data_IF_445497792600
#
_entry.id   IF_445497792600
#
_cell.length_a   1.000
_cell.length_b   1.000
_cell.length_c   1.000
_cell.angle_alpha   90.00
_cell.angle_beta   90.00
_cell.angle_gamma   90.00
#
_symmetry.space_group_name_H-M   'P 1'
#
loop_
_entity.id
_entity.type
_entity.pdbx_description
1 polymer ?
#
# COMPACT_ATOMS: atom_id res chain seq x y z
N UNK A 1 -28.09 0.65 22.68
CA UNK A 1 -27.45 1.61 22.69
C UNK A 1 -27.59 2.85 23.38
N UNK A 2 -26.67 2.86 24.57
CA UNK A 2 -26.64 3.79 25.59
C UNK A 2 -25.94 4.67 24.91
N UNK A 3 -26.02 6.26 25.00
CA UNK A 3 -25.44 7.34 24.63
C UNK A 3 -24.51 8.09 26.31
N UNK A 4 -23.50 7.50 26.53
CA UNK A 4 -22.57 8.16 27.66
C UNK A 4 -22.68 9.51 26.76
N UNK A 5 -23.41 10.70 27.50
CA UNK A 5 -22.81 12.07 27.87
C UNK A 5 -21.85 12.30 28.74
N UNK A 6 -20.67 12.64 28.26
CA UNK A 6 -19.31 13.65 28.60
C UNK A 6 -19.60 14.55 29.44
N UNK A 7 -20.57 15.37 30.49
CA UNK A 7 -20.11 16.16 31.38
C UNK A 7 -18.61 16.67 31.97
N UNK A 8 -18.93 18.13 31.32
CA UNK A 8 -17.38 18.82 31.53
C UNK A 8 -17.41 18.96 32.30
N UNK A 9 -17.17 18.83 33.49
CA UNK A 9 -16.57 20.03 34.98
C UNK A 9 -16.03 20.99 34.57
N UNK A 10 -16.42 22.19 34.31
CA UNK A 10 -15.41 23.42 34.28
C UNK A 10 -15.42 23.70 35.64
N UNK A 11 -13.57 23.45 36.25
CA UNK A 11 -13.45 23.80 37.46
C UNK A 11 -13.22 25.38 37.23
N UNK A 12 -13.12 26.43 38.29
CA UNK A 12 -12.84 27.77 38.56
C UNK A 12 -11.46 27.64 38.53
N UNK A 13 -11.24 28.38 38.37
CA UNK A 13 -9.94 28.93 38.39
C UNK A 13 -9.66 29.92 39.66
N UNK A 14 -9.74 29.90 40.75
CA UNK A 14 -9.75 31.03 42.20
C UNK A 14 -8.10 32.04 41.49
N UNK A 15 -8.23 33.21 41.21
CA UNK A 15 -7.02 34.04 40.97
C UNK A 15 -6.12 34.08 42.55
N UNK A 16 -4.80 33.05 42.47
CA UNK A 16 -4.14 33.06 43.91
C UNK A 16 -3.22 34.48 43.96
N UNK A 17 -3.24 35.51 44.53
CA UNK A 17 -2.51 36.70 44.90
C UNK A 17 -0.90 36.40 45.46
N UNK A 18 0.05 37.15 44.58
CA UNK A 18 1.24 37.02 44.94
C UNK A 18 1.85 37.28 46.01
N UNK A 19 1.96 36.56 47.31
CA UNK A 19 2.08 36.86 48.52
C UNK A 19 4.17 36.50 48.43
N UNK A 20 4.99 37.98 47.96
CA UNK A 20 6.32 37.95 48.60
C UNK A 20 6.94 37.48 49.18
N UNK A 21 7.63 36.04 49.48
CA UNK A 21 7.95 35.21 49.74
C UNK A 21 9.43 35.40 50.07
N UNK A 22 10.36 36.37 51.08
CA UNK A 22 11.43 36.27 51.03
C UNK A 22 12.56 34.89 50.61
N UNK A 23 13.59 35.27 50.20
CA UNK A 23 13.91 34.09 49.68
C UNK A 23 15.24 33.31 50.71
N UNK A 24 14.90 32.24 51.37
CA UNK A 24 16.08 31.95 52.17
C UNK A 24 16.72 30.89 51.57
N UNK A 25 17.90 31.32 51.66
CA UNK A 25 18.76 30.54 50.31
C UNK A 25 19.48 29.37 51.26
N UNK A 26 18.81 28.48 51.48
CA UNK A 26 19.69 27.17 52.68
C UNK A 26 19.18 25.82 51.82
N UNK A 27 17.91 25.83 51.10
CA UNK A 27 18.04 24.47 51.05
C UNK A 27 18.50 23.84 49.69
N UNK A 28 19.56 24.51 49.04
CA UNK A 28 19.64 24.09 47.46
C UNK A 28 20.09 22.74 47.20
N UNK A 29 20.68 21.88 47.96
CA UNK A 29 21.56 20.62 48.00
C UNK A 29 20.16 19.73 48.08
N UNK A 30 19.66 19.38 48.74
CA UNK A 30 18.82 18.41 48.77
C UNK A 30 17.85 18.44 47.57
N UNK A 31 17.32 18.89 47.39
CA UNK A 31 16.49 19.75 45.74
C UNK A 31 17.26 18.64 44.74
N UNK A 32 18.72 18.82 44.66
CA UNK A 32 18.79 18.45 43.50
C UNK A 32 19.05 17.00 43.38
N UNK A 33 19.79 16.52 44.79
CA UNK A 33 19.43 14.97 44.24
C UNK A 33 17.80 14.30 43.96
N UNK A 34 17.08 15.16 44.58
CA UNK A 34 15.23 14.19 43.90
C UNK A 34 14.89 14.60 43.13
N UNK A 35 15.25 15.88 42.43
CA UNK A 35 15.43 15.49 40.83
C UNK A 35 15.95 14.96 40.14
N UNK A 36 17.57 14.84 40.50
CA UNK A 36 18.39 13.69 39.50
C UNK A 36 17.21 12.38 39.43
N UNK A 37 17.12 11.80 40.86
CA UNK A 37 15.71 10.54 40.80
C UNK A 37 14.34 10.64 40.12
N UNK A 38 14.29 11.56 40.33
CA UNK A 38 12.68 11.63 39.16
C UNK A 38 12.90 12.06 37.79
N UNK A 39 14.02 12.79 37.84
CA UNK A 39 14.68 12.12 36.10
C UNK A 39 14.84 10.97 35.82
N UNK A 40 15.80 10.27 36.18
CA UNK A 40 15.70 8.97 35.91
C UNK A 40 14.78 8.45 36.32
N UNK A 41 13.71 8.15 37.13
CA UNK A 41 12.27 7.38 36.98
C UNK A 41 11.70 8.05 35.62
N UNK A 42 11.57 9.15 35.11
CA UNK A 42 11.55 9.95 33.80
C UNK A 42 11.62 9.19 32.55
N UNK A 43 12.81 8.93 33.00
CA UNK A 43 13.90 8.48 31.82
C UNK A 43 13.38 6.90 31.23
N UNK A 44 13.20 6.07 32.53
CA UNK A 44 12.78 4.92 32.59
C UNK A 44 11.53 4.65 32.33
N UNK A 45 10.41 5.01 32.52
CA UNK A 45 9.11 5.00 32.37
C UNK A 45 8.89 5.28 30.97
N UNK A 46 9.60 6.86 30.25
CA UNK A 46 9.61 6.92 28.90
C UNK A 46 9.94 5.42 27.57
N UNK A 47 10.85 4.82 28.46
CA UNK A 47 11.69 3.66 27.84
C UNK A 47 10.34 2.48 27.84
N UNK A 48 9.68 2.07 28.70
CA UNK A 48 8.84 1.08 28.85
C UNK A 48 7.59 1.54 28.18
N UNK A 49 7.29 3.16 28.48
CA UNK A 49 5.72 3.77 27.12
C UNK A 49 6.03 3.73 25.76
N UNK A 50 7.95 3.46 25.17
CA UNK A 50 8.50 2.90 23.95
C UNK A 50 7.81 1.54 23.54
N UNK A 51 8.40 0.40 24.75
CA UNK A 51 7.77 -0.83 24.48
C UNK A 51 6.71 -1.10 24.22
N UNK A 52 6.06 -0.70 25.27
CA UNK A 52 4.04 -0.98 25.28
C UNK A 52 4.03 -0.54 24.23
N UNK A 53 3.95 0.66 23.66
CA UNK A 53 3.74 1.09 22.36
C UNK A 53 3.97 -0.02 21.21
N UNK A 54 5.31 -0.40 21.27
CA UNK A 54 5.64 -1.22 19.59
C UNK A 54 4.89 -2.60 19.83
N UNK A 55 4.63 -2.94 21.10
CA UNK A 55 4.13 -4.46 21.45
C UNK A 55 2.83 -3.92 21.32
N UNK A 56 1.62 -2.72 21.50
CA UNK A 56 0.44 -2.46 21.16
C UNK A 56 0.14 -2.65 19.38
N UNK A 57 1.31 -2.39 18.83
CA UNK A 57 1.46 -1.81 17.36
C UNK A 57 1.50 -3.13 16.63
N UNK A 58 2.14 -3.84 16.97
CA UNK A 58 2.63 -5.38 16.89
C UNK A 58 1.18 -6.40 17.06
N UNK A 59 1.05 -6.55 17.97
CA UNK A 59 -0.84 -7.35 18.34
C UNK A 59 -1.74 -6.64 16.90
N UNK A 60 -1.40 -4.97 16.98
CA UNK A 60 -3.17 -4.59 16.04
C UNK A 60 -2.38 -5.07 14.47
N UNK A 61 -1.42 -4.96 14.24
CA UNK A 61 -1.09 -6.07 12.76
C UNK A 61 -1.52 -7.27 12.59
N UNK A 62 -1.18 -7.73 13.46
CA UNK A 62 -1.73 -9.39 14.32
C UNK A 62 -3.08 -9.52 14.02
N UNK A 63 -4.05 -8.66 14.50
CA UNK A 63 -5.18 -9.08 14.53
C UNK A 63 -5.83 -8.47 13.12
N UNK A 64 -5.25 -7.84 12.38
CA UNK A 64 -5.69 -6.71 10.95
C UNK A 64 -5.33 -8.31 10.03
N UNK A 65 -4.26 -8.74 10.20
CA UNK A 65 -3.87 -9.89 8.95
C UNK A 65 -4.84 -11.09 9.40
N UNK A 66 -4.83 -11.44 10.83
CA UNK A 66 -5.61 -12.54 11.30
C UNK A 66 -7.79 -12.53 10.78
N UNK A 67 -7.91 -10.83 11.39
CA UNK A 67 -9.09 -10.69 10.07
C UNK A 67 -9.62 -10.86 8.89
N UNK A 68 -8.28 -10.23 8.21
CA UNK A 68 -8.16 -10.82 6.87
C UNK A 68 -8.04 -12.21 6.07
N UNK A 69 -7.34 -13.37 7.33
CA UNK A 69 -7.29 -14.25 6.75
C UNK A 69 -8.80 -14.98 7.25
N UNK A 70 -9.33 -14.83 8.36
CA UNK A 70 -10.41 -15.32 8.85
C UNK A 70 -11.58 -14.70 7.69
N UNK A 71 -11.86 -14.01 6.63
CA UNK A 71 -12.46 -13.58 5.71
C UNK A 71 -12.16 -14.50 4.71
N UNK A 72 -11.32 -14.57 4.51
CA UNK A 72 -10.85 -15.50 3.05
C UNK A 72 -11.33 -16.74 3.69
N UNK A 73 -10.79 -17.63 4.54
CA UNK A 73 -11.02 -18.55 5.20
C UNK A 73 -13.17 -18.91 5.07
N UNK A 74 -13.45 -17.97 5.46
CA UNK A 74 -15.26 -17.64 5.61
C UNK A 74 -15.54 -18.06 3.82
N UNK A 75 -15.04 -17.05 3.18
CA UNK A 75 -15.64 -17.34 1.51
C UNK A 75 -15.24 -18.65 1.13
N UNK A 76 -14.20 -19.36 1.45
CA UNK A 76 -13.38 -20.48 0.53
C UNK A 76 -14.61 -21.63 1.19
N UNK A 77 -15.32 -21.60 2.59
CA UNK A 77 -15.97 -22.32 3.38
C UNK A 77 -17.43 -22.43 2.68
N UNK A 78 -17.99 -21.38 2.74
CA UNK A 78 -19.18 -20.57 1.94
C UNK A 78 -19.29 -21.31 0.74
N UNK A 79 -18.13 -20.97 -0.06
CA UNK A 79 -18.24 -21.58 -1.67
C UNK A 79 -17.89 -22.88 -1.67
N UNK A 80 -17.40 -23.74 -1.16
CA UNK A 80 -17.91 -25.11 -0.63
C UNK A 80 -19.12 -25.35 -0.07
N UNK A 81 -19.40 -24.80 0.38
CA UNK A 81 -20.96 -25.23 1.33
C UNK A 81 -21.91 -25.14 -0.08
N UNK A 82 -21.92 -23.99 -0.81
CA UNK A 82 -22.45 -23.69 -1.76
C UNK A 82 -22.45 -25.17 -3.45
N UNK A 83 -21.72 -25.44 -3.14
CA UNK A 83 -21.22 -26.63 -4.38
C UNK A 83 -21.66 -27.88 -3.28
N UNK A 84 -21.80 -27.89 -2.47
CA UNK A 84 -22.36 -29.23 -1.61
C UNK A 84 -23.76 -29.45 -2.16
N UNK A 85 -23.98 -30.66 -2.75
CA UNK A 85 -25.42 -30.67 -3.27
C UNK A 85 -25.75 -29.77 -4.63
N UNK A 86 -26.18 -30.71 -5.55
CA UNK A 86 -27.52 -31.57 -5.81
C UNK A 86 -27.38 -33.33 -6.98
N UNK A 87 -26.15 -32.51 -7.85
CA UNK A 87 -25.70 -33.72 -8.89
C UNK A 87 -24.50 -33.48 -9.33
N UNK A 88 -23.41 -34.24 -9.08
CA UNK A 88 -22.16 -35.00 -9.31
C UNK A 88 -22.47 -35.00 -10.94
N UNK A 89 -23.26 -34.77 -11.99
CA UNK A 89 -23.44 -34.93 -13.64
C UNK A 89 -21.84 -34.93 -13.82
N UNK A 90 -20.89 -36.34 -13.72
CA UNK A 90 -20.05 -36.57 -14.43
C UNK A 90 -20.16 -36.04 -15.82
N UNK A 91 -19.88 -34.72 -16.66
CA UNK A 91 -20.06 -34.72 -18.05
C UNK A 91 -17.98 -35.22 -18.22
N UNK A 92 -18.55 -36.63 -18.61
CA UNK A 92 -17.14 -37.22 -19.44
C UNK A 92 -17.88 -36.97 -20.96
N UNK A 93 -17.04 -36.69 -21.16
CA UNK A 93 -16.59 -35.97 -23.14
C UNK A 93 -16.91 -37.57 -24.03
N UNK A 94 -16.84 -38.38 -23.49
CA UNK A 94 -17.00 -39.71 -24.27
C UNK A 94 -18.46 -39.54 -23.18
N UNK A 95 -19.57 -39.25 -24.22
CA UNK A 95 -21.31 -40.02 -24.49
C UNK A 95 -21.38 -40.20 -25.46
N UNK A 96 -21.56 -42.30 -25.39
CA UNK A 96 -21.79 -42.88 -26.21
C UNK A 96 -23.75 -43.04 -26.43
N UNK A 97 -24.03 -41.86 -27.38
CA UNK A 97 -25.62 -41.19 -27.52
C UNK A 97 -25.91 -42.16 -28.81
N UNK A 98 -26.61 -42.99 -28.74
CA UNK A 98 -27.23 -43.89 -29.64
C UNK A 98 -28.48 -43.13 -30.13
N UNK A 99 -28.99 -43.33 -28.98
CA UNK A 99 -31.07 -42.67 -29.62
C UNK A 99 -30.80 -40.79 -30.35
N UNK A 100 -31.68 -40.70 -31.13
CA UNK A 100 -31.93 -39.37 -32.19
C UNK A 100 -32.28 -38.55 -30.69
N UNK A 101 -33.01 -38.57 -29.44
CA UNK A 101 -33.22 -37.41 -28.67
C UNK A 101 -32.02 -37.39 -28.10
N UNK A 102 -31.03 -38.29 -27.71
CA UNK A 102 -30.07 -37.46 -27.26
C UNK A 102 -28.84 -36.79 -27.85
N UNK A 103 -28.78 -37.47 -29.47
CA UNK A 103 -27.67 -36.83 -30.16
C UNK A 103 -28.51 -35.24 -30.33
N UNK A 104 -29.95 -35.10 -30.73
CA UNK A 104 -30.38 -33.69 -29.98
C UNK A 104 -29.97 -32.81 -29.55
N UNK A 105 -29.89 -33.12 -27.77
CA UNK A 105 -28.84 -32.71 -26.82
C UNK A 105 -27.87 -32.22 -26.50
N UNK A 106 -27.48 -33.12 -27.14
CA UNK A 106 -26.05 -33.56 -27.39
C UNK A 106 -24.99 -32.09 -28.01
N UNK A 107 -26.00 -31.72 -29.56
CA UNK A 107 -25.82 -30.92 -30.33
C UNK A 107 -26.45 -29.74 -29.66
N UNK A 108 -27.65 -29.51 -28.43
CA UNK A 108 -27.99 -28.32 -28.30
C UNK A 108 -26.92 -27.85 -26.62
N UNK A 109 -26.21 -29.29 -26.07
CA UNK A 109 -25.26 -29.23 -25.12
C UNK A 109 -24.30 -27.90 -25.72
N UNK A 110 -23.96 -28.39 -26.58
CA UNK A 110 -22.74 -28.30 -27.45
C UNK A 110 -22.59 -26.63 -28.12
N UNK A 111 -23.62 -26.43 -28.53
CA UNK A 111 -24.13 -24.97 -28.67
C UNK A 111 -24.05 -24.26 -27.88
N UNK A 112 -24.54 -24.64 -26.60
CA UNK A 112 -24.19 -23.80 -25.55
C UNK A 112 -23.18 -23.61 -24.80
N UNK A 113 -22.23 -24.63 -24.72
CA UNK A 113 -21.05 -24.71 -24.73
C UNK A 113 -19.79 -23.62 -25.42
N UNK A 114 -20.49 -23.51 -26.56
CA UNK A 114 -19.75 -22.78 -27.54
C UNK A 114 -20.20 -21.44 -27.37
N UNK A 115 -21.52 -20.83 -27.44
CA UNK A 115 -22.26 -19.69 -27.29
C UNK A 115 -21.13 -18.86 -25.88
N UNK A 116 -21.10 -19.85 -24.88
CA UNK A 116 -20.79 -19.56 -23.35
C UNK A 116 -19.15 -18.91 -23.41
N UNK A 117 -18.32 -19.77 -24.44
CA UNK A 117 -16.56 -19.83 -24.67
C UNK A 117 -16.76 -18.56 -25.32
N UNK A 118 -17.54 -18.30 -26.56
CA UNK A 118 -17.41 -16.78 -27.01
C UNK A 118 -17.82 -15.51 -26.54
N UNK A 119 -18.67 -15.76 -25.65
CA UNK A 119 -19.33 -14.89 -24.73
C UNK A 119 -18.05 -14.41 -23.64
N UNK A 120 -17.16 -15.26 -23.22
CA UNK A 120 -16.37 -15.07 -22.01
C UNK A 120 -15.01 -14.80 -23.06
N UNK A 121 -14.31 -15.38 -24.07
CA UNK A 121 -13.31 -14.65 -25.11
C UNK A 121 -13.89 -13.06 -25.41
N UNK A 122 -14.86 -12.93 -25.95
CA UNK A 122 -15.06 -11.23 -25.76
C UNK A 122 -15.09 -10.40 -25.09
N UNK A 123 -15.70 -10.75 -23.42
CA UNK A 123 -15.02 -9.98 -22.49
C UNK A 123 -13.27 -10.29 -22.14
N UNK A 124 -13.10 -10.99 -22.46
CA UNK A 124 -11.60 -11.10 -21.97
C UNK A 124 -10.74 -10.01 -23.01
N UNK A 125 -11.02 -10.22 -24.47
CA UNK A 125 -11.15 -8.87 -25.60
C UNK A 125 -11.19 -7.90 -24.82
N UNK A 126 -12.55 -7.26 -24.71
CA UNK A 126 -12.61 -5.84 -24.13
C UNK A 126 -11.90 -5.42 -23.09
N UNK A 127 -11.44 -6.26 -22.02
CA UNK A 127 -11.12 -5.98 -21.31
C UNK A 127 -9.70 -5.53 -21.46
N UNK A 128 -8.92 -6.44 -22.31
CA UNK A 128 -7.43 -6.15 -22.59
C UNK A 128 -7.57 -4.90 -23.53
N UNK A 129 -8.86 -4.74 -24.28
CA UNK A 129 -8.59 -3.47 -25.48
C UNK A 129 -8.61 -2.41 -24.33
N UNK A 130 -9.65 -1.97 -23.21
CA UNK A 130 -9.52 -0.88 -22.53
C UNK A 130 -8.35 -0.66 -21.59
N UNK A 131 -7.58 -2.04 -21.29
CA UNK A 131 -6.34 -1.74 -20.94
C UNK A 131 -4.90 -1.18 -22.12
N UNK A 132 -5.39 -1.57 -22.82
CA UNK A 132 -3.98 -1.64 -24.16
C UNK A 132 -4.55 0.00 -24.09
N UNK A 133 -6.18 0.48 -24.45
CA UNK A 133 -6.11 2.13 -24.29
C UNK A 133 -5.68 3.01 -23.55
N UNK A 134 -5.80 2.55 -22.44
CA UNK A 134 -5.05 3.30 -20.74
C UNK A 134 -3.73 2.84 -20.80
N UNK A 135 -3.20 2.16 -21.43
CA UNK A 135 -1.30 2.39 -21.43
C UNK A 135 -1.18 3.40 -22.72
N UNK A 136 -2.02 3.30 -23.50
CA UNK A 136 -1.49 4.10 -24.67
C UNK A 136 -1.82 5.66 -24.55
N UNK A 137 -2.73 5.52 -23.73
CA UNK A 137 -3.26 7.39 -23.27
C UNK A 137 -1.79 7.59 -21.99
N UNK A 138 -1.85 6.66 -20.96
CA UNK A 138 -0.77 7.13 -20.58
C UNK A 138 0.30 7.72 -20.76
N UNK A 139 0.86 6.34 -21.70
CA UNK A 139 2.28 6.87 -22.60
C UNK A 139 1.90 8.37 -23.51
N UNK A 140 0.97 8.92 -23.68
CA UNK A 140 0.69 10.04 -24.49
C UNK A 140 0.84 10.68 -23.89
N UNK A 141 0.07 11.30 -22.48
CA UNK A 141 0.20 11.91 -21.18
C UNK A 141 1.96 12.33 -20.64
N UNK A 142 2.33 11.38 -21.20
CA UNK A 142 3.60 11.16 -20.37
C UNK A 142 4.98 12.67 -21.28
N UNK A 143 4.51 12.69 -22.70
CA UNK A 143 5.07 13.18 -23.51
C UNK A 143 4.49 14.81 -23.48
N UNK A 144 3.37 15.12 -23.41
CA UNK A 144 2.91 16.57 -23.01
C UNK A 144 3.05 16.58 -21.53
N UNK A 145 3.74 17.43 -20.88
CA UNK A 145 3.66 17.72 -19.45
C UNK A 145 2.71 19.05 -19.08
N UNK A 146 1.17 18.38 -19.58
CA UNK A 146 -0.04 19.34 -18.78
C UNK A 146 -0.22 19.30 -16.91
N UNK A 147 0.49 21.05 -17.15
CA UNK A 147 0.31 20.89 -15.50
C UNK A 147 -1.45 20.43 -15.50
N UNK A 148 -1.13 19.53 -14.07
CA UNK A 148 -2.84 19.71 -13.46
C UNK A 148 -3.05 20.64 -12.80
N UNK A 149 -4.65 21.65 -13.23
CA UNK A 149 -5.38 22.12 -12.59
C UNK A 149 -6.33 22.27 -11.83
N UNK A 150 -6.56 22.76 -11.12
CA UNK A 150 -7.67 22.53 -10.42
C UNK A 150 -7.97 21.88 -9.08
N UNK A 151 -8.89 21.77 -8.30
CA UNK A 151 -9.40 21.45 -7.19
C UNK A 151 -8.89 19.40 -7.23
N UNK A 152 -8.30 18.59 -6.68
CA UNK A 152 -8.53 17.33 -6.65
C UNK A 152 -9.59 16.55 -6.25
N UNK A 153 -10.24 17.20 -5.55
CA UNK A 153 -11.65 16.58 -4.80
C UNK A 153 -12.50 16.71 -5.97
N UNK A 154 -12.53 17.35 -7.22
CA UNK A 154 -13.82 17.43 -8.67
C UNK A 154 -12.68 16.44 -9.59
N UNK A 155 -11.41 15.59 -9.21
CA UNK A 155 -11.23 15.06 -10.49
C UNK A 155 -11.66 13.73 -10.76
N UNK A 156 -11.90 13.04 -11.91
CA UNK A 156 -12.80 11.63 -11.61
C UNK A 156 -11.15 10.42 -10.93
N UNK A 157 -11.80 9.27 -10.98
CA UNK A 157 -10.61 8.40 -10.12
C UNK A 157 -9.79 8.27 -11.23
N UNK A 158 -10.01 8.28 -12.37
CA UNK A 158 -8.78 8.09 -13.46
C UNK A 158 -7.72 8.98 -13.77
N UNK A 159 -8.11 10.16 -12.89
CA UNK A 159 -7.45 11.87 -13.54
C UNK A 159 -6.52 11.26 -11.72
N UNK A 160 -6.85 10.94 -11.14
CA UNK A 160 -6.62 10.73 -9.53
C UNK A 160 -5.61 9.76 -9.66
N UNK A 161 -5.72 8.43 -10.41
CA UNK A 161 -4.76 7.53 -10.65
C UNK A 161 -3.35 8.29 -11.78
N UNK A 162 -4.06 8.68 -12.73
CA UNK A 162 -2.75 9.52 -13.69
C UNK A 162 -1.67 10.71 -12.60
N UNK A 163 -2.64 11.01 -12.03
CA UNK A 163 -1.99 12.17 -11.40
C UNK A 163 -0.67 11.27 -10.22
N UNK A 164 -1.40 10.27 -9.44
CA UNK A 164 -0.70 9.54 -8.50
C UNK A 164 0.66 9.00 -9.64
N UNK A 165 0.32 8.41 -10.57
CA UNK A 165 1.31 7.82 -11.56
C UNK A 165 2.55 8.79 -11.58
N UNK A 166 1.81 10.22 -12.10
CA UNK A 166 2.82 11.14 -12.45
C UNK A 166 3.91 11.29 -11.06
N UNK A 167 3.30 11.51 -9.79
CA UNK A 167 4.11 11.34 -8.75
C UNK A 167 5.05 10.65 -8.42
N UNK A 168 4.95 9.19 -8.84
CA UNK A 168 5.51 8.17 -8.52
C UNK A 168 4.83 7.25 -6.81
N UNK A 169 3.71 7.56 -6.72
CA UNK A 169 3.16 7.11 -5.51
C UNK A 169 2.32 5.89 -5.81
N UNK A 170 2.77 4.73 -5.48
CA UNK A 170 2.62 3.71 -5.32
C UNK A 170 0.87 3.07 -5.23
N UNK A 171 -0.05 2.74 -6.13
CA UNK A 171 -1.04 3.35 -6.04
C UNK A 171 -1.72 1.77 -5.42
N UNK A 172 -0.74 0.48 -5.27
CA UNK A 172 -1.54 -0.66 -5.09
C UNK A 172 -2.81 -0.30 -3.70
N UNK A 173 -3.97 -1.01 -4.16
CA UNK A 173 -4.71 -1.00 -3.00
C UNK A 173 -5.45 0.68 -2.90
N UNK A 174 -4.94 1.59 -3.37
CA UNK A 174 -5.82 2.98 -3.33
C UNK A 174 -6.74 3.09 -3.98
N UNK A 175 -8.31 2.72 -2.98
CA UNK A 175 -9.70 3.50 -3.03
C UNK A 175 -9.69 4.99 -3.31
N UNK A 176 -10.41 5.75 -3.91
CA UNK A 176 -10.58 7.11 -4.39
C UNK A 176 -10.39 7.84 -2.89
N UNK A 177 -10.88 7.28 -1.90
CA UNK A 177 -10.82 7.72 -0.47
C UNK A 177 -9.19 7.95 -0.15
N UNK A 178 -8.22 6.98 0.22
CA UNK A 178 -6.47 7.06 -0.09
C UNK A 178 -6.41 8.40 -0.66
N UNK A 179 -6.37 8.72 -1.60
CA UNK A 179 -5.93 9.63 -2.89
C UNK A 179 -6.61 11.19 -2.26
N UNK A 180 -7.84 10.55 -1.23
CA UNK A 180 -8.52 12.28 -0.29
C UNK A 180 -7.85 12.55 1.08
N UNK A 181 -7.43 11.33 1.50
CA UNK A 181 -6.08 11.55 2.74
C UNK A 181 -5.47 12.62 3.24
N UNK A 182 -5.62 13.36 3.93
CA UNK A 182 -5.49 14.72 4.56
C UNK A 182 -3.84 14.78 4.15
N UNK A 183 -2.99 13.85 4.84
CA UNK A 183 -1.62 13.53 4.42
C UNK A 183 -1.13 13.88 2.86
N UNK A 184 -2.17 13.19 1.69
CA UNK A 184 -1.46 13.97 0.84
C UNK A 184 -1.99 15.35 0.28
N UNK A 185 -2.57 15.99 0.75
CA UNK A 185 -3.63 17.18 0.70
C UNK A 185 -2.37 18.33 0.82
N UNK A 186 -2.34 17.96 2.13
CA UNK A 186 -1.12 18.69 3.07
C UNK A 186 -0.17 19.55 2.04
N UNK A 187 0.81 18.54 1.64
CA UNK A 187 1.51 18.38 0.33
C UNK A 187 0.99 19.69 -0.57
N UNK A 188 0.18 19.92 -1.25
CA UNK A 188 -0.06 20.85 -2.18
C UNK A 188 -1.06 21.88 -1.69
N UNK A 189 -1.34 22.15 -0.70
CA UNK A 189 -1.76 23.08 0.48
C UNK A 189 -0.72 23.99 0.52
N UNK A 190 0.19 23.84 0.48
CA UNK A 190 1.40 25.08 0.85
C UNK A 190 1.13 26.07 -0.20
N UNK A 191 0.05 26.94 0.43
CA UNK A 191 0.05 28.00 -0.03
C UNK A 191 1.18 28.67 0.09
N UNK A 192 2.12 29.11 -0.74
CA UNK A 192 2.87 29.93 -0.64
C UNK A 192 2.42 31.50 0.08
N UNK A 193 2.65 31.46 0.85
CA UNK A 193 2.16 32.58 2.12
C UNK A 193 3.38 33.29 1.51
N UNK A 194 2.72 34.53 0.32
CA UNK A 194 3.76 35.23 -0.25
C UNK A 194 3.95 35.92 1.03
N UNK A 195 5.16 36.17 1.20
CA UNK A 195 5.86 37.26 2.29
C UNK A 195 5.39 38.27 1.15
N UNK A 196 4.40 38.85 1.87
CA UNK A 196 4.16 40.73 1.00
C UNK A 196 5.37 41.30 1.56
N UNK A 197 6.82 41.02 0.75
CA UNK A 197 7.78 42.04 0.83
C UNK A 197 6.99 43.30 1.26
N UNK A 198 7.21 44.25 2.49
CA UNK A 198 6.82 45.07 3.12
C UNK A 198 7.49 46.00 2.06
N UNK A 199 6.71 46.82 1.04
CA UNK A 199 6.72 48.00 0.73
C UNK A 199 7.06 48.62 1.51
N UNK A 200 8.79 48.75 1.91
CA UNK A 200 9.51 49.91 2.40
C UNK A 200 10.07 50.97 1.52
N UNK A 201 9.49 51.86 1.45
CA UNK A 201 10.42 52.95 1.39
C UNK A 201 10.83 53.57 -0.08
N UNK A 202 10.35 53.62 -1.22
CA UNK A 202 10.97 55.12 -2.44
C UNK A 202 11.90 55.84 -1.40
N UNK A 203 13.22 55.98 -1.22
CA UNK A 203 14.01 57.36 -1.75
C UNK A 203 14.82 57.01 -2.63
N UNK A 204 14.26 57.55 -3.82
CA UNK A 204 15.66 57.58 -4.87
C UNK A 204 16.68 58.47 -4.99
N UNK A 205 17.85 57.35 -5.04
CA UNK A 205 18.86 58.16 -5.95
C UNK A 205 19.89 57.53 -6.45
N UNK A 206 20.02 58.33 -8.06
CA UNK A 206 21.46 57.45 -9.03
C UNK A 206 21.56 56.31 -9.39
N UNK A 207 22.05 56.26 -10.36
CA UNK A 207 23.10 55.70 -11.23
C UNK A 207 24.59 55.11 -10.41
N UNK A 208 25.14 54.39 -10.70
CA UNK A 208 26.55 53.87 -10.43
C UNK A 208 26.51 52.34 -11.06
N UNK A 209 27.68 52.13 -11.86
CA UNK A 209 27.90 50.85 -12.56
C UNK A 209 29.23 50.30 -11.55
N UNK A 210 29.22 49.32 -11.31
CA UNK A 210 30.50 48.29 -11.55
C UNK A 210 30.27 46.90 -10.88
N UNK A 211 30.81 46.38 -11.97
CA UNK A 211 31.41 45.18 -12.22
C UNK A 211 32.13 44.59 -10.94
N UNK A 212 32.06 43.63 -9.72
CA UNK A 212 33.33 42.81 -9.06
C UNK A 212 32.98 41.60 -8.97
N UNK A 213 33.77 40.32 -9.48
CA UNK A 213 33.71 39.39 -9.30
C UNK A 213 33.39 38.77 -8.01
N UNK A 214 33.05 37.16 -7.57
CA UNK A 214 32.93 36.63 -6.65
C UNK A 214 33.48 34.69 -7.19
N UNK A 215 34.46 34.42 -6.45
CA UNK A 215 35.29 33.14 -6.52
C UNK A 215 34.77 31.76 -5.92
N UNK A 216 34.51 30.98 -6.65
CA UNK A 216 34.61 29.39 -6.03
C UNK A 216 34.98 29.14 -4.57
N UNK A 217 34.11 28.72 -4.16
CA UNK A 217 34.81 28.13 -2.68
C UNK A 217 33.96 26.70 -2.27
N UNK A 218 34.89 26.05 -2.69
CA UNK A 218 34.65 24.71 -2.62
C UNK A 218 34.57 24.34 -1.00
N UNK A 219 33.78 23.35 -0.33
CA UNK A 219 34.34 23.06 1.09
C UNK A 219 33.62 21.46 1.34
N UNK A 220 34.64 20.91 1.01
CA UNK A 220 34.75 19.52 1.51
C UNK A 220 34.17 19.07 2.71
N UNK A 221 33.04 18.31 3.06
CA UNK A 221 33.14 17.97 4.81
C UNK A 221 33.51 16.40 5.04
N UNK A 222 34.22 15.84 5.92
CA UNK A 222 34.47 15.03 5.64
C UNK A 222 33.55 13.56 6.70
N UNK A 223 32.76 12.45 5.83
CA UNK A 223 32.66 11.11 6.34
C UNK A 223 32.81 10.84 7.49
N UNK A 224 32.39 11.36 8.54
CA UNK A 224 32.53 10.67 10.56
C UNK A 224 32.48 8.92 9.92
N UNK A 225 33.37 8.38 10.36
CA UNK A 225 33.61 6.87 10.57
C UNK A 225 32.60 6.34 11.17
N UNK A 226 32.08 5.24 10.94
CA UNK A 226 31.48 3.95 11.98
C UNK A 226 32.31 3.37 12.51
N UNK A 227 32.42 3.80 13.70
CA UNK A 227 33.21 2.45 14.35
C UNK A 227 32.42 1.26 14.38
N UNK A 228 32.82 0.01 13.49
CA UNK A 228 32.17 -0.99 13.87
C UNK A 228 32.82 -1.64 15.42
N UNK A 229 31.38 -1.73 16.57
CA UNK A 229 31.97 -2.22 18.17
C UNK A 229 31.53 -3.53 17.88
N UNK A 230 32.11 -4.68 17.40
CA UNK A 230 31.81 -6.34 17.77
C UNK A 230 31.95 -7.23 18.50
N UNK A 231 32.05 -6.67 19.82
CA UNK A 231 32.47 -7.31 21.30
C UNK A 231 31.47 -8.52 20.83
N UNK A 232 32.44 -9.92 21.14
CA UNK A 232 30.86 -11.00 20.87
C UNK A 232 30.95 -11.42 22.62
N UNK A 233 29.72 -11.93 22.47
CA UNK A 233 29.04 -12.20 24.16
C UNK A 233 28.55 -13.72 23.39
N UNK A 234 29.13 -14.54 24.64
CA UNK A 234 28.81 -16.51 24.33
C UNK A 234 27.60 -15.98 25.41
N UNK A 235 26.17 -16.78 24.61
CA UNK A 235 25.57 -17.35 25.88
C UNK A 235 24.69 -18.62 25.04
N UNK A 236 24.74 -19.62 25.53
CA UNK A 236 24.12 -20.51 25.42
C UNK A 236 22.74 -20.67 26.06
N UNK A 237 21.87 -20.79 25.18
CA UNK A 237 20.07 -20.62 25.63
C UNK A 237 19.23 -21.39 24.84
N UNK A 238 18.47 -22.34 25.17
CA UNK A 238 17.53 -23.49 24.29
C UNK A 238 16.60 -22.22 23.33
N UNK A 239 15.88 -22.36 22.51
CA UNK A 239 14.67 -22.64 21.92
C UNK A 239 14.45 -23.54 20.52
N UNK A 240 13.91 -24.76 20.98
CA UNK A 240 13.55 -25.69 19.98
C UNK A 240 12.44 -24.84 19.29
N UNK A 241 12.37 -24.26 18.09
CA UNK A 241 11.04 -24.25 16.92
C UNK A 241 11.69 -23.62 15.60
N UNK A 242 12.22 -23.98 14.78
CA UNK A 242 13.12 -24.33 13.43
C UNK A 242 13.25 -24.92 12.74
N UNK A 243 12.13 -25.88 12.02
CA UNK A 243 11.40 -27.01 11.25
C UNK A 243 10.43 -26.49 10.58
N UNK A 244 9.39 -25.50 9.85
CA UNK A 244 8.76 -25.45 9.24
C UNK A 244 8.49 -24.15 8.00
N UNK A 245 9.31 -23.74 8.08
CA UNK A 245 9.96 -22.86 6.76
C UNK A 245 10.86 -23.49 5.37
N UNK A 246 11.20 -24.70 5.68
CA UNK A 246 11.92 -25.48 4.81
C UNK A 246 10.52 -25.96 3.19
N UNK A 247 9.26 -26.13 4.07
CA UNK A 247 8.25 -26.95 3.13
C UNK A 247 7.94 -25.98 1.59
N UNK A 248 7.88 -24.76 2.01
CA UNK A 248 7.09 -23.61 1.34
C UNK A 248 7.73 -22.99 0.50
N UNK A 249 9.14 -23.27 0.05
CA UNK A 249 10.06 -22.13 -0.91
C UNK A 249 10.10 -23.72 -2.04
N UNK A 250 9.72 -25.01 -2.04
CA UNK A 250 9.75 -26.42 -2.69
C UNK A 250 8.69 -26.53 -3.17
N UNK A 251 7.46 -25.69 -2.96
CA UNK A 251 6.00 -25.67 -3.44
C UNK A 251 5.92 -24.97 -4.53
N UNK A 252 6.52 -23.45 -4.47
CA UNK A 252 6.52 -22.31 -5.44
C UNK A 252 7.34 -22.94 -6.83
N UNK A 253 8.22 -23.42 -6.82
CA UNK A 253 8.89 -23.94 -7.94
C UNK A 253 8.69 -25.40 -8.87
N UNK A 254 7.59 -26.07 -7.91
CA UNK A 254 7.53 -26.98 -8.70
C UNK A 254 6.06 -26.33 -9.57
N UNK A 255 5.45 -25.40 -8.81
CA UNK A 255 4.04 -24.73 -9.81
C UNK A 255 4.54 -24.01 -10.97
N UNK A 256 5.44 -23.42 -10.95
CA UNK A 256 6.01 -22.58 -12.15
C UNK A 256 6.70 -23.60 -13.37
N UNK A 257 7.30 -24.66 -13.18
CA UNK A 257 7.49 -26.05 -13.77
C UNK A 257 6.45 -26.49 -14.30
N UNK A 258 5.86 -27.08 -14.34
CA UNK A 258 4.10 -27.90 -14.52
C UNK A 258 3.68 -26.78 -15.31
N UNK A 259 3.34 -25.35 -14.78
CA UNK A 259 2.65 -24.24 -16.25
C UNK A 259 3.36 -24.37 -17.54
N UNK A 260 4.83 -24.42 -17.10
CA UNK A 260 6.00 -24.10 -18.19
C UNK A 260 5.42 -25.19 -19.12
N UNK A 261 5.92 -26.55 -18.52
CA UNK A 261 5.67 -27.71 -19.60
C UNK A 261 4.26 -27.86 -20.05
N UNK A 262 3.15 -27.46 -19.87
CA UNK A 262 1.29 -27.18 -20.13
C UNK A 262 2.02 -26.32 -21.20
N UNK A 263 2.00 -25.72 -21.47
CA UNK A 263 2.21 -23.99 -21.92
C UNK A 263 3.26 -24.80 -23.60
N UNK A 264 3.99 -25.50 -22.87
CA UNK A 264 4.92 -26.63 -24.40
C UNK A 264 4.47 -27.32 -25.21
N UNK A 265 3.13 -27.51 -24.26
CA UNK A 265 2.42 -28.80 -24.73
C UNK A 265 1.77 -28.33 -25.75
N UNK A 266 0.98 -27.37 -25.25
CA UNK A 266 -0.24 -26.92 -26.13
C UNK A 266 0.37 -25.79 -27.87
N UNK A 267 1.56 -25.78 -27.46
CA UNK A 267 2.39 -25.18 -29.16
C UNK A 267 2.28 -25.92 -30.13
N UNK A 268 2.24 -27.53 -29.43
CA UNK A 268 2.67 -28.51 -30.54
C UNK A 268 1.57 -29.11 -31.31
N UNK A 269 0.21 -28.38 -31.26
CA UNK A 269 -0.72 -28.97 -31.76
C UNK A 269 -1.71 -28.08 -32.70
N UNK A 270 -1.19 -27.48 -33.41
CA UNK A 270 -1.51 -26.60 -34.37
C UNK A 270 -0.53 -26.78 -35.68
N UNK A 271 -0.81 -28.12 -36.27
CA UNK A 271 -0.23 -28.07 -38.00
C UNK A 271 -1.61 -28.92 -38.42
N UNK A 272 -2.35 -28.23 -38.64
CA UNK A 272 -3.52 -28.81 -39.92
C UNK A 272 -3.07 -29.48 -40.79
N UNK A 273 -2.45 -30.59 -41.46
CA UNK A 273 -2.10 -31.34 -42.48
C UNK A 273 -3.39 -31.17 -43.39
N UNK A 274 -3.13 -30.02 -44.19
CA UNK A 274 -4.52 -30.40 -45.53
C UNK A 274 -4.14 -31.50 -46.80
N UNK A 275 -5.11 -32.25 -46.01
CA UNK A 275 -4.77 -33.42 -46.94
C UNK A 275 -6.08 -32.92 -48.03
N UNK A 276 -5.80 -32.35 -49.73
CA UNK A 276 -6.23 -32.40 -50.94
C UNK A 276 -6.26 -33.76 -51.13
N UNK A 277 -7.59 -34.52 -51.67
CA UNK A 277 -8.04 -35.26 -52.24
C UNK A 277 -7.90 -35.08 -53.75
N UNK A 278 -7.76 -36.32 -54.78
CA UNK A 278 -7.52 -35.92 -55.96
C UNK A 278 -9.14 -36.22 -56.02
N UNK A 279 -9.41 -35.32 -57.20
CA UNK A 279 -10.59 -35.36 -58.25
C UNK A 279 -10.16 -36.39 -59.17
N UNK A 280 -10.99 -37.51 -59.67
CA UNK A 280 -11.19 -38.13 -60.27
C UNK A 280 -12.76 -38.78 -60.73
#
# INVERSE_FOLDING_TARGET
MTRLTCQSSRTAVTPLTPTATTPTSSISSRQTLRDLSAAQQIAELKKELIIVKAERDAANVHAVISGQEAAVWKHRYNKKAVKKDTTKRFTTDARIVTSREGREEAVADAAKKAAKKQAEAEKIKKKQDLEREDILRRAAQEKESIAFSGSLKSKSKRDLIDIAFSLNVETDGATADVLRSPRYIDLFTCKRKRHDLSKDNEPGHATGEDTIEVPEASDEVPSVGTVAVTQGGTRKGYTVLGSMMGLQRSFRQRSLHAIWVSLRSAKKKEVPECRTEPID
#
